data_IF_276990507446
#
_entry.id   IF_276990507446
#
_cell.length_a   1.000
_cell.length_b   1.000
_cell.length_c   1.000
_cell.angle_alpha   90.00
_cell.angle_beta   90.00
_cell.angle_gamma   90.00
#
_symmetry.space_group_name_H-M   'P 1'
#
loop_
_entity.id
_entity.type
_entity.pdbx_description
1 polymer ?
#
# COMPACT_ATOMS: atom_id res chain seq x y z
N UNK A 1 77.30 -8.17 -9.27
CA UNK A 1 75.80 -8.61 -9.12
C UNK A 1 74.74 -8.20 -9.63
N UNK A 2 74.17 -8.32 -10.32
CA UNK A 2 72.62 -7.73 -10.56
C UNK A 2 71.63 -8.39 -9.61
N UNK A 3 70.73 -7.54 -8.83
CA UNK A 3 69.24 -8.51 -9.25
C UNK A 3 68.78 -6.89 -7.89
N UNK A 4 67.21 -6.16 -8.53
CA UNK A 4 65.78 -6.28 -8.49
C UNK A 4 65.57 -5.20 -6.77
N UNK A 5 65.64 -4.07 -7.32
CA UNK A 5 64.61 -2.75 -7.40
C UNK A 5 62.91 -3.48 -6.59
N UNK A 6 62.46 -2.78 -6.32
CA UNK A 6 61.15 -2.38 -5.73
C UNK A 6 60.07 -3.06 -4.25
N UNK A 7 59.93 -2.05 -3.69
CA UNK A 7 59.30 -1.89 -2.82
C UNK A 7 58.30 -0.64 -2.61
N UNK A 8 57.76 -0.07 -3.89
CA UNK A 8 56.90 0.68 -3.51
C UNK A 8 55.90 0.61 -2.87
N UNK A 9 54.95 1.60 -2.16
CA UNK A 9 53.62 1.82 -1.87
C UNK A 9 52.93 0.44 -1.61
N UNK A 10 52.48 -0.18 -0.30
CA UNK A 10 51.26 -0.51 0.26
C UNK A 10 50.92 0.35 1.30
N UNK A 11 50.03 1.51 1.42
CA UNK A 11 49.53 2.83 1.70
C UNK A 11 48.72 3.70 0.88
N UNK A 12 47.17 2.76 0.74
CA UNK A 12 46.26 3.14 0.08
C UNK A 12 45.11 2.54 -0.57
N UNK A 13 44.43 1.19 0.23
CA UNK A 13 43.07 0.72 -0.34
C UNK A 13 42.33 0.99 1.59
N UNK A 14 42.58 2.17 1.71
CA UNK A 14 40.77 2.47 2.79
C UNK A 14 39.58 2.58 1.81
N UNK A 15 39.40 1.22 1.45
CA UNK A 15 38.06 1.49 0.51
C UNK A 15 37.28 2.94 1.80
N UNK A 16 36.68 3.51 0.38
CA UNK A 16 35.71 4.98 0.22
C UNK A 16 34.38 3.75 0.45
N UNK A 17 33.93 3.33 1.73
CA UNK A 17 32.90 3.53 2.31
C UNK A 17 31.97 4.24 2.91
N UNK A 18 30.55 4.89 2.44
CA UNK A 18 30.20 6.05 2.55
C UNK A 18 29.82 5.74 4.43
N UNK A 19 30.69 6.61 5.14
CA UNK A 19 30.32 6.31 6.91
C UNK A 19 28.39 6.44 7.01
N UNK A 20 27.78 6.46 6.09
CA UNK A 20 26.55 6.54 6.33
C UNK A 20 25.90 5.37 6.00
N UNK A 21 26.57 4.48 5.20
CA UNK A 21 26.14 2.73 5.03
C UNK A 21 26.51 2.36 6.05
N UNK A 22 27.70 2.53 7.04
CA UNK A 22 28.28 1.95 8.10
C UNK A 22 27.30 2.24 9.65
N UNK A 23 26.77 3.14 9.37
CA UNK A 23 25.41 3.46 10.24
C UNK A 23 23.92 2.92 10.17
N UNK A 24 23.43 2.75 9.10
CA UNK A 24 22.51 2.53 8.54
C UNK A 24 22.37 0.91 8.39
N UNK A 25 23.31 0.02 8.58
CA UNK A 25 23.08 -1.22 8.51
C UNK A 25 23.61 -1.89 9.87
N UNK A 26 22.31 -3.00 10.18
CA UNK A 26 22.14 -3.54 11.51
C UNK A 26 23.90 -4.00 12.09
N UNK A 27 24.29 -4.92 13.38
CA UNK A 27 25.04 -5.27 13.50
C UNK A 27 25.25 -6.35 13.10
N UNK A 28 25.81 -7.79 12.53
CA UNK A 28 25.99 -8.70 11.80
C UNK A 28 25.19 -9.69 12.84
N UNK A 29 25.55 -9.54 13.96
CA UNK A 29 25.02 -10.83 14.65
C UNK A 29 23.23 -10.34 15.39
N UNK A 30 22.95 -9.17 15.33
CA UNK A 30 21.82 -8.73 15.08
C UNK A 30 20.53 -9.00 13.95
N UNK A 31 21.19 -8.55 12.77
CA UNK A 31 20.65 -9.06 11.52
C UNK A 31 20.79 -11.02 11.29
N UNK A 32 21.75 -11.09 11.77
CA UNK A 32 21.49 -12.94 11.86
C UNK A 32 20.81 -13.52 12.77
N UNK A 33 20.04 -12.96 14.28
CA UNK A 33 19.42 -13.57 14.93
C UNK A 33 18.37 -13.09 14.48
N UNK A 34 17.50 -12.06 13.79
CA UNK A 34 16.68 -11.63 13.49
C UNK A 34 16.45 -12.69 12.55
N UNK A 35 17.09 -12.55 11.40
CA UNK A 35 17.07 -13.55 10.13
C UNK A 35 16.59 -14.90 10.52
N UNK A 36 17.39 -15.53 11.17
CA UNK A 36 17.12 -16.91 11.96
C UNK A 36 15.72 -16.97 12.27
N UNK A 37 15.18 -15.87 13.05
CA UNK A 37 14.30 -16.34 13.92
C UNK A 37 12.55 -15.99 12.75
N UNK A 38 12.99 -15.44 11.83
CA UNK A 38 12.30 -15.27 10.68
C UNK A 38 11.60 -16.46 10.14
N UNK A 39 13.01 -16.59 9.60
CA UNK A 39 13.10 -18.22 8.90
C UNK A 39 12.63 -19.50 9.36
N UNK A 40 12.97 -19.59 10.96
CA UNK A 40 11.83 -20.68 11.97
C UNK A 40 10.27 -20.51 11.90
N UNK A 41 10.16 -19.10 12.31
CA UNK A 41 8.70 -18.45 12.14
C UNK A 41 7.83 -19.24 10.71
N UNK A 42 8.77 -18.93 9.78
CA UNK A 42 7.83 -18.84 8.58
C UNK A 42 7.93 -20.41 7.88
N UNK A 43 8.85 -21.20 8.12
CA UNK A 43 9.61 -22.66 8.29
C UNK A 43 8.00 -23.39 9.36
N UNK A 44 8.00 -22.69 10.44
CA UNK A 44 6.64 -23.41 11.19
C UNK A 44 5.53 -22.96 10.60
N UNK A 45 5.04 -22.00 9.95
CA UNK A 45 4.18 -21.80 8.62
C UNK A 45 3.88 -22.78 7.75
N UNK A 46 5.11 -22.72 6.83
CA UNK A 46 5.17 -23.73 5.73
C UNK A 46 4.39 -24.98 6.34
N UNK A 47 4.88 -25.78 7.32
CA UNK A 47 4.53 -26.86 8.05
C UNK A 47 3.86 -27.39 8.37
N UNK A 48 2.84 -26.13 8.96
CA UNK A 48 1.65 -26.11 9.33
C UNK A 48 1.52 -25.83 11.07
N UNK A 49 3.12 -26.12 11.87
CA UNK A 49 3.21 -26.55 12.81
C UNK A 49 3.17 -24.94 14.08
N UNK A 50 2.09 -24.32 13.82
CA UNK A 50 1.28 -23.20 14.29
C UNK A 50 1.87 -23.03 16.03
N UNK A 51 1.68 -24.58 16.20
CA UNK A 51 1.76 -24.18 17.85
C UNK A 51 3.78 -24.16 18.27
N UNK A 52 4.15 -24.24 17.54
CA UNK A 52 5.69 -24.25 17.48
C UNK A 52 5.86 -23.00 17.27
N UNK A 53 4.87 -22.20 16.41
CA UNK A 53 5.80 -20.88 15.61
C UNK A 53 5.27 -19.82 16.92
N UNK A 54 3.97 -20.26 17.92
CA UNK A 54 4.01 -19.54 19.11
C UNK A 54 5.55 -19.11 20.01
N UNK A 55 6.19 -19.71 20.17
CA UNK A 55 7.13 -19.80 20.91
C UNK A 55 8.11 -18.39 19.87
N UNK A 56 7.77 -17.96 19.02
CA UNK A 56 8.70 -16.97 18.58
C UNK A 56 7.60 -15.67 18.72
N UNK A 57 6.51 -15.55 19.07
CA UNK A 57 5.24 -14.68 19.27
C UNK A 57 5.54 -14.12 20.41
N UNK A 58 5.48 -12.82 20.37
CA UNK A 58 5.47 -11.87 21.97
C UNK A 58 4.50 -11.99 22.59
N UNK A 59 5.03 -11.77 23.90
CA UNK A 59 3.71 -12.46 25.04
C UNK A 59 2.47 -11.46 24.69
N UNK A 60 2.85 -9.85 24.14
CA UNK A 60 1.49 -9.46 24.40
C UNK A 60 0.68 -9.34 23.04
N UNK A 61 1.15 -10.30 22.14
CA UNK A 61 0.22 -10.64 20.51
C UNK A 61 -0.39 -11.98 20.80
N UNK A 62 -0.18 -12.77 21.84
CA UNK A 62 -0.15 -14.23 21.35
C UNK A 62 -1.86 -14.34 21.24
N UNK A 63 -2.70 -13.54 22.05
CA UNK A 63 -3.94 -13.43 21.86
C UNK A 63 -4.84 -13.46 20.84
N UNK A 64 -4.23 -12.12 19.65
CA UNK A 64 -4.00 -12.16 18.17
C UNK A 64 -3.99 -13.48 17.36
N UNK A 65 -2.66 -13.51 17.64
CA UNK A 65 -2.11 -14.87 17.07
C UNK A 65 -3.10 -16.35 17.33
N UNK A 66 -3.71 -16.43 18.48
CA UNK A 66 -4.42 -17.49 18.44
C UNK A 66 -5.50 -17.59 17.67
N UNK A 67 -6.41 -16.25 17.66
CA UNK A 67 -7.51 -15.55 17.61
C UNK A 67 -7.31 -15.72 15.83
N UNK A 68 -6.35 -14.98 15.33
CA UNK A 68 -6.52 -15.14 13.67
C UNK A 68 -5.95 -16.52 13.06
N UNK A 69 -6.70 -16.50 11.56
CA UNK A 69 -6.60 -16.89 10.73
C UNK A 69 -4.95 -17.24 10.61
N UNK A 70 -4.10 -18.87 10.45
CA UNK A 70 -2.66 -18.60 9.74
C UNK A 70 -2.99 -19.57 8.39
N UNK A 71 -2.26 -18.80 7.67
CA UNK A 71 -1.92 -19.19 6.11
C UNK A 71 -1.26 -20.18 6.12
N UNK A 72 -1.60 -21.21 5.45
CA UNK A 72 -1.09 -22.45 5.03
C UNK A 72 -0.17 -21.81 3.74
N UNK A 73 1.43 -21.45 4.04
CA UNK A 73 2.20 -21.58 3.17
C UNK A 73 2.91 -22.55 2.64
N UNK A 74 3.16 -22.24 0.85
CA UNK A 74 3.81 -23.21 0.71
C UNK A 74 5.48 -22.96 0.57
N UNK A 75 5.69 -21.86 0.44
CA UNK A 75 6.80 -21.36 0.88
C UNK A 75 7.19 -19.86 1.39
N UNK A 76 8.41 -19.60 1.74
CA UNK A 76 8.43 -18.04 2.06
C UNK A 76 9.48 -17.41 2.40
N UNK A 77 10.35 -16.20 1.68
CA UNK A 77 11.66 -16.12 1.29
C UNK A 77 11.76 -14.57 2.11
N UNK A 78 12.57 -14.32 2.78
CA UNK A 78 12.94 -12.51 2.88
C UNK A 78 13.24 -11.69 1.81
N UNK A 79 12.27 -11.18 1.29
CA UNK A 79 13.02 -9.85 0.33
C UNK A 79 13.59 -8.66 0.80
N UNK A 80 13.02 -8.22 1.89
CA UNK A 80 13.73 -6.98 2.73
C UNK A 80 13.63 -6.48 4.37
N UNK A 81 14.81 -6.13 4.86
CA UNK A 81 14.65 -6.00 5.98
C UNK A 81 14.66 -4.51 6.39
N UNK A 82 13.71 -3.69 7.44
CA UNK A 82 13.95 -2.51 7.75
C UNK A 82 13.89 -2.81 9.23
N UNK A 83 15.16 -1.57 9.33
CA UNK A 83 15.28 -1.92 11.21
C UNK A 83 15.13 -0.43 11.51
N UNK A 84 14.47 -0.68 12.53
CA UNK A 84 14.18 0.85 13.38
C UNK A 84 14.16 0.94 15.27
N UNK A 85 14.08 1.81 15.29
CA UNK A 85 14.20 1.68 16.80
C UNK A 85 15.91 1.43 17.38
N UNK A 86 16.89 2.17 16.91
CA UNK A 86 18.30 1.57 17.23
C UNK A 86 18.27 0.37 17.04
N UNK A 87 17.89 -0.79 15.88
CA UNK A 87 17.81 -2.05 15.95
C UNK A 87 17.37 -2.55 16.97
N UNK A 88 16.17 -2.19 17.53
CA UNK A 88 15.54 -2.95 18.52
C UNK A 88 13.93 -3.13 17.72
N UNK A 89 13.24 -2.59 16.91
CA UNK A 89 12.28 -2.99 15.76
C UNK A 89 12.56 -3.40 14.36
N UNK A 90 11.80 -4.23 14.11
CA UNK A 90 12.43 -4.28 11.91
C UNK A 90 10.85 -4.91 11.82
N UNK A 91 10.48 -4.61 10.21
CA UNK A 91 9.86 -4.82 9.15
C UNK A 91 10.28 -5.29 8.15
N UNK A 92 9.96 -6.90 8.17
CA UNK A 92 10.44 -7.83 7.18
C UNK A 92 9.11 -7.91 6.29
N UNK A 93 9.61 -7.48 4.89
CA UNK A 93 8.50 -7.88 3.95
C UNK A 93 8.98 -9.53 3.26
N UNK A 94 8.33 -10.18 3.68
CA UNK A 94 8.34 -11.73 3.29
C UNK A 94 8.04 -11.81 1.48
N UNK A 95 8.44 -12.31 1.29
CA UNK A 95 7.38 -12.95 -0.17
C UNK A 95 6.67 -14.55 0.16
N UNK A 96 5.37 -15.33 0.39
CA UNK A 96 5.10 -16.36 0.52
C UNK A 96 4.31 -16.60 -0.98
N UNK A 97 4.64 -17.84 -0.94
CA UNK A 97 3.84 -18.14 -1.73
C UNK A 97 2.32 -19.31 -1.13
N UNK A 98 1.23 -18.85 -1.40
CA UNK A 98 0.30 -19.61 -1.03
C UNK A 98 -0.97 -19.56 -2.14
N UNK A 99 -2.11 -20.66 -1.84
CA UNK A 99 -3.05 -20.56 -2.69
C UNK A 99 -3.95 -19.43 -1.82
N UNK A 100 -4.66 -18.11 -3.21
CA UNK A 100 -5.25 -17.30 -2.50
C UNK A 100 -6.74 -17.73 -3.16
N UNK A 101 -7.94 -17.78 -1.90
CA UNK A 101 -9.29 -18.05 -1.93
C UNK A 101 -9.86 -16.56 -2.51
N UNK A 102 -9.66 -16.51 -3.69
CA UNK A 102 -10.40 -15.66 -4.74
C UNK A 102 -10.89 -16.33 -5.70
N UNK A 103 -11.92 -16.44 -6.55
CA UNK A 103 -12.61 -17.03 -7.71
C UNK A 103 -11.86 -16.36 -8.55
N UNK A 104 -11.18 -17.45 -9.53
CA UNK A 104 -10.72 -17.26 -10.63
C UNK A 104 -9.02 -17.61 -10.16
N UNK A 105 -8.62 -17.29 -9.08
CA UNK A 105 -7.00 -17.29 -8.25
C UNK A 105 -6.75 -18.62 -7.51
N UNK A 106 -7.97 -19.48 -6.60
CA UNK A 106 -7.80 -20.40 -6.34
C UNK A 106 -7.09 -21.80 -6.53
N UNK A 107 -6.65 -21.97 -7.80
CA UNK A 107 -6.32 -23.22 -8.61
C UNK A 107 -4.08 -22.60 -9.00
N UNK A 108 -4.39 -21.20 -8.83
CA UNK A 108 -2.61 -21.50 -8.71
C UNK A 108 -2.18 -20.89 -7.84
N UNK A 109 -0.77 -21.23 -6.70
CA UNK A 109 -0.29 -20.55 -6.08
C UNK A 109 -0.01 -18.94 -6.68
N UNK A 110 0.18 -17.77 -5.72
CA UNK A 110 0.59 -16.59 -5.99
C UNK A 110 1.78 -16.60 -5.03
N UNK A 111 2.52 -15.79 -5.34
CA UNK A 111 3.58 -15.48 -4.48
C UNK A 111 3.11 -13.77 -4.17
N UNK A 112 3.09 -13.76 -3.08
CA UNK A 112 2.48 -12.39 -2.56
C UNK A 112 3.56 -11.57 -1.21
N UNK A 113 3.55 -10.35 -1.43
CA UNK A 113 4.66 -9.82 -0.24
C UNK A 113 3.85 -9.37 1.15
N UNK A 114 4.38 -9.75 1.92
CA UNK A 114 3.58 -10.06 3.35
C UNK A 114 4.25 -8.94 4.21
N UNK A 115 3.86 -7.72 4.93
CA UNK A 115 4.80 -7.20 5.98
C UNK A 115 5.38 -8.44 7.34
N UNK A 116 5.22 -8.50 7.82
CA UNK A 116 6.13 -9.19 9.13
C UNK A 116 7.12 -7.75 10.30
N UNK A 117 6.36 -8.40 11.45
CA UNK A 117 6.83 -7.05 12.32
C UNK A 117 7.27 -8.09 13.78
N UNK A 118 8.63 -7.19 13.76
CA UNK A 118 9.81 -7.88 14.73
C UNK A 118 10.07 -7.02 15.27
N UNK A 119 10.22 -7.40 17.47
CA UNK A 119 10.66 -6.81 18.20
C UNK A 119 11.48 -7.23 19.19
N UNK A 120 12.45 -6.73 19.59
CA UNK A 120 13.47 -6.97 20.90
C UNK A 120 12.56 -7.25 22.01
N UNK A 121 12.08 -8.35 22.96
CA UNK A 121 12.29 -8.92 24.11
C UNK A 121 12.91 -9.14 24.76
N UNK A 122 13.82 -9.00 25.91
CA UNK A 122 14.45 -9.71 26.76
C UNK A 122 15.82 -9.92 26.19
N UNK A 123 16.13 -9.40 25.20
CA UNK A 123 17.15 -9.32 23.70
C UNK A 123 17.05 -10.57 22.97
N UNK A 124 16.16 -11.14 22.98
CA UNK A 124 15.31 -11.93 21.37
C UNK A 124 14.05 -11.20 21.05
N UNK A 125 14.43 -11.39 19.41
CA UNK A 125 13.31 -11.09 18.59
C UNK A 125 12.31 -11.62 18.46
N UNK A 126 10.90 -11.18 18.69
CA UNK A 126 9.66 -11.87 18.71
C UNK A 126 8.88 -11.26 17.62
N UNK A 127 8.01 -11.58 17.25
CA UNK A 127 7.21 -11.79 15.66
C UNK A 127 5.85 -10.51 16.75
N UNK A 128 5.21 -9.52 16.05
CA UNK A 128 4.45 -9.23 17.03
C UNK A 128 3.41 -8.47 15.72
N UNK A 129 2.16 -7.82 16.53
CA UNK A 129 1.72 -7.38 15.87
C UNK A 129 1.12 -5.94 16.43
N UNK A 130 0.96 -4.80 15.54
CA UNK A 130 0.95 -3.34 16.18
C UNK A 130 -0.52 -3.67 15.76
N UNK A 131 -1.39 -4.07 16.66
CA UNK A 131 -3.02 -3.58 16.87
C UNK A 131 -3.65 -2.02 16.09
N UNK A 132 -3.37 -1.38 16.52
CA UNK A 132 -3.31 0.33 16.23
C UNK A 132 -3.12 0.47 15.02
N UNK A 133 -2.08 0.20 14.49
CA UNK A 133 -1.21 0.41 13.26
C UNK A 133 -2.19 -0.16 12.12
N UNK A 134 -2.95 -1.56 12.45
CA UNK A 134 -3.36 -2.03 11.62
C UNK A 134 -4.69 -1.35 11.36
N UNK A 135 -5.29 -0.90 12.01
CA UNK A 135 -6.19 0.33 11.63
C UNK A 135 -5.97 1.33 10.43
N UNK A 136 -4.70 1.53 10.53
CA UNK A 136 -4.12 2.73 9.85
C UNK A 136 -4.23 2.36 8.38
N UNK A 137 -4.96 2.68 7.28
CA UNK A 137 -5.12 2.39 6.25
C UNK A 137 -4.92 3.46 5.02
N UNK A 138 -4.50 3.53 4.14
CA UNK A 138 -4.69 4.25 2.96
C UNK A 138 -5.73 5.45 2.81
N UNK A 139 -7.01 4.72 3.15
CA UNK A 139 -8.80 5.22 3.64
C UNK A 139 -8.87 5.38 4.85
N UNK A 140 -7.45 6.18 5.56
CA UNK A 140 -7.54 6.41 6.94
C UNK A 140 -8.29 5.57 8.35
N UNK A 141 -8.36 5.81 9.29
CA UNK A 141 -8.66 4.58 10.41
C UNK A 141 -9.78 4.05 10.15
N UNK A 142 -9.31 2.28 9.99
CA UNK A 142 -10.58 1.51 9.91
C UNK A 142 -11.27 1.77 11.39
N UNK A 143 -12.40 1.47 11.30
CA UNK A 143 -13.06 1.07 12.42
C UNK A 143 -14.15 0.19 12.23
N UNK A 144 -14.38 -0.71 13.50
CA UNK A 144 -15.00 -2.10 13.38
C UNK A 144 -16.58 -1.84 12.70
N UNK A 145 -16.73 -2.31 11.36
CA UNK A 145 -18.26 -2.45 11.00
C UNK A 145 -19.61 -2.91 12.40
N UNK A 146 -20.58 -2.14 11.91
CA UNK A 146 -21.62 -2.86 12.77
C UNK A 146 -21.63 -3.96 12.62
N UNK A 147 -21.89 -4.97 13.68
CA UNK A 147 -22.00 -6.70 13.96
C UNK A 147 -23.28 -6.85 13.32
N UNK A 148 -22.90 -7.66 12.26
CA UNK A 148 -23.87 -8.37 11.23
C UNK A 148 -23.78 -8.04 9.45
N UNK A 149 -23.31 -6.75 9.68
CA UNK A 149 -23.20 -6.09 8.44
C UNK A 149 -22.05 -7.20 7.05
N UNK A 150 -22.34 -8.01 6.77
CA UNK A 150 -21.91 -8.72 5.73
C UNK A 150 -21.34 -7.46 4.46
N UNK A 151 -20.04 -7.23 3.72
CA UNK A 151 -19.92 -6.72 2.66
C UNK A 151 -21.18 -6.79 1.55
N UNK A 152 -21.66 -5.93 0.97
CA UNK A 152 -22.05 -5.77 0.16
C UNK A 152 -21.34 -7.12 -1.52
N UNK A 153 -21.95 -7.70 -1.67
CA UNK A 153 -21.13 -9.16 -2.39
C UNK A 153 -19.76 -8.26 -3.38
N UNK A 154 -18.94 -9.06 -3.22
CA UNK A 154 -17.75 -8.44 -4.44
C UNK A 154 -18.45 -9.26 -5.65
N UNK A 155 -18.39 -8.46 -6.84
CA UNK A 155 -18.83 -8.52 -8.00
C UNK A 155 -17.95 -9.64 -8.84
N UNK A 156 -18.94 -10.95 -9.11
CA UNK A 156 -18.57 -12.04 -9.68
C UNK A 156 -17.16 -12.34 -10.58
N UNK A 157 -16.88 -11.38 -11.00
CA UNK A 157 -15.87 -11.25 -11.79
C UNK A 157 -14.81 -10.25 -11.35
N UNK A 158 -13.82 -10.56 -10.97
CA UNK A 158 -12.17 -9.28 -10.91
C UNK A 158 -11.35 -9.82 -11.75
N UNK A 159 -11.32 -8.92 -12.86
CA UNK A 159 -10.39 -8.99 -13.83
C UNK A 159 -9.11 -9.23 -13.25
N UNK A 160 -7.87 -9.92 -14.45
CA UNK A 160 -6.51 -10.43 -13.84
C UNK A 160 -5.71 -9.05 -13.70
N UNK A 161 -6.03 -8.12 -14.15
CA UNK A 161 -5.17 -6.61 -13.64
C UNK A 161 -5.50 -5.61 -12.72
N UNK A 162 -4.72 -5.35 -11.66
CA UNK A 162 -5.12 -3.89 -11.24
C UNK A 162 -5.46 -2.59 -12.11
N UNK A 163 -6.14 -2.73 -12.78
CA UNK A 163 -6.59 -1.50 -14.02
C UNK A 163 -7.86 -1.29 -13.58
N UNK A 164 -8.54 -2.39 -13.06
CA UNK A 164 -10.04 -2.09 -12.55
C UNK A 164 -10.37 -1.47 -11.89
N UNK A 165 -9.18 -1.62 -10.56
CA UNK A 165 -9.69 -0.55 -9.52
C UNK A 165 -9.61 0.73 -9.55
N UNK A 166 -8.89 1.73 -10.56
CA UNK A 166 -8.72 2.56 -11.50
C UNK A 166 -9.96 2.86 -12.28
N UNK A 167 -10.53 2.25 -12.51
CA UNK A 167 -11.41 2.37 -13.47
C UNK A 167 -12.93 2.27 -12.39
N UNK A 168 -12.66 2.33 -11.09
CA UNK A 168 -14.10 1.98 -10.42
C UNK A 168 -14.80 3.68 -9.68
N UNK A 169 -13.89 4.68 -9.98
CA UNK A 169 -14.56 6.28 -10.22
C UNK A 169 -14.79 7.02 -11.12
N UNK A 170 -15.61 7.52 -11.67
CA UNK A 170 -16.04 7.69 -13.30
C UNK A 170 -16.74 8.88 -13.56
N UNK A 171 -16.72 9.28 -14.46
CA UNK A 171 -17.52 10.42 -14.40
C UNK A 171 -18.58 10.29 -15.96
N UNK A 172 -19.87 10.90 -15.80
CA UNK A 172 -21.10 10.18 -16.24
C UNK A 172 -20.80 10.71 -17.60
N UNK A 173 -19.79 11.24 -18.09
CA UNK A 173 -19.40 12.04 -19.38
C UNK A 173 -18.19 12.62 -19.47
N UNK A 174 -17.15 12.82 -20.63
CA UNK A 174 -15.94 12.94 -20.42
C UNK A 174 -15.94 14.79 -20.67
N UNK A 175 -17.07 15.40 -21.84
CA UNK A 175 -16.80 16.35 -21.97
C UNK A 175 -18.16 16.89 -21.74
N UNK A 176 -18.19 18.54 -21.95
CA UNK A 176 -19.64 19.24 -21.66
C UNK A 176 -19.48 20.58 -22.70
N UNK A 177 -20.79 21.19 -23.00
CA UNK A 177 -20.25 22.68 -24.44
C UNK A 177 -21.05 23.11 -23.15
N UNK A 178 -20.45 24.26 -23.00
CA UNK A 178 -21.08 25.24 -21.77
C UNK A 178 -21.98 26.65 -22.84
N UNK A 179 -22.79 27.16 -22.61
CA UNK A 179 -23.28 28.40 -23.00
C UNK A 179 -22.95 29.47 -22.19
N UNK A 180 -22.72 30.46 -22.58
CA UNK A 180 -22.82 31.50 -21.74
C UNK A 180 -24.37 32.17 -20.38
N UNK A 181 -24.06 31.79 -19.22
CA UNK A 181 -24.97 32.14 -18.72
C UNK A 181 -26.22 30.73 -18.15
N UNK A 182 -25.76 29.29 -18.93
CA UNK A 182 -26.41 28.26 -18.45
C UNK A 182 -25.27 27.33 -17.74
N UNK A 183 -25.45 26.79 -16.84
CA UNK A 183 -24.85 25.84 -16.22
C UNK A 183 -24.82 24.21 -16.98
N UNK A 184 -23.73 23.49 -16.71
CA UNK A 184 -23.70 21.92 -17.11
C UNK A 184 -23.18 21.19 -15.64
N UNK A 185 -23.74 20.13 -15.68
CA UNK A 185 -23.26 19.15 -14.47
C UNK A 185 -22.79 17.88 -15.10
N UNK A 186 -21.83 17.73 -14.89
CA UNK A 186 -21.06 16.03 -14.59
C UNK A 186 -21.44 15.53 -13.16
N UNK A 187 -21.63 14.17 -13.43
CA UNK A 187 -22.09 13.13 -12.31
C UNK A 187 -20.57 12.27 -12.17
N UNK A 188 -19.92 12.10 -10.62
CA UNK A 188 -19.10 11.37 -10.91
C UNK A 188 -19.31 10.36 -9.60
N UNK A 189 -19.48 8.88 -10.21
CA UNK A 189 -20.09 7.98 -9.31
C UNK A 189 -18.50 7.34 -8.63
N UNK A 190 -18.66 6.82 -7.37
CA UNK A 190 -17.52 5.89 -6.81
C UNK A 190 -18.39 4.19 -6.70
N UNK A 191 -17.45 3.48 -7.93
CA UNK A 191 -17.95 2.06 -7.74
C UNK A 191 -17.11 1.44 -6.71
N UNK A 192 -15.72 1.99 -6.38
CA UNK A 192 -14.61 1.61 -5.67
C UNK A 192 -15.20 1.31 -4.21
N UNK A 193 -14.64 -0.12 -3.28
CA UNK A 193 -14.93 -0.65 -2.11
C UNK A 193 -13.87 0.80 -1.46
N UNK A 194 -15.04 0.92 -0.20
CA UNK A 194 -14.53 2.14 1.12
C UNK A 194 -15.15 3.62 0.35
N UNK A 195 -14.40 4.50 1.10
CA UNK A 195 -14.44 6.13 0.81
C UNK A 195 -13.69 6.61 -0.14
N UNK A 196 -14.34 7.50 -0.99
CA UNK A 196 -12.76 8.12 -2.31
C UNK A 196 -13.14 9.29 -1.97
N UNK A 197 -12.25 10.28 -1.70
CA UNK A 197 -11.90 12.02 -1.73
C UNK A 197 -11.55 12.21 -2.97
N UNK A 198 -12.15 13.36 -3.74
CA UNK A 198 -12.11 13.76 -5.12
C UNK A 198 -12.19 15.33 -4.71
N UNK A 199 -11.09 16.10 -5.36
CA UNK A 199 -10.05 17.36 -5.58
C UNK A 199 -10.58 18.02 -7.25
N UNK A 200 -10.27 19.04 -7.09
CA UNK A 200 -10.21 19.86 -8.59
C UNK A 200 -8.97 20.40 -8.30
N UNK A 201 -8.44 19.80 -9.72
CA UNK A 201 -6.73 19.95 -9.00
C UNK A 201 -6.23 20.68 -10.65
N UNK A 202 -6.75 20.96 -11.41
CA UNK A 202 -6.77 21.62 -12.80
C UNK A 202 -8.33 22.17 -13.07
N UNK A 203 -8.54 23.59 -13.21
CA UNK A 203 -9.48 24.79 -13.24
C UNK A 203 -9.37 25.45 -14.75
N UNK A 204 -10.36 26.19 -15.77
CA UNK A 204 -10.29 26.58 -16.69
C UNK A 204 -10.36 28.56 -16.03
N UNK A 205 -9.47 29.28 -16.29
CA UNK A 205 -9.57 30.88 -16.18
C UNK A 205 -11.38 30.85 -16.86
N UNK A 206 -12.29 31.53 -16.01
CA UNK A 206 -13.74 32.08 -16.40
C UNK A 206 -14.59 31.04 -16.27
N UNK A 207 -14.36 29.66 -16.10
CA UNK A 207 -15.10 29.20 -15.58
C UNK A 207 -15.00 28.55 -14.05
N UNK A 208 -16.47 28.80 -13.83
CA UNK A 208 -16.31 28.56 -12.39
C UNK A 208 -16.94 27.08 -12.34
N UNK A 209 -16.43 25.95 -11.60
CA UNK A 209 -16.43 24.64 -11.06
C UNK A 209 -16.45 24.58 -9.62
N UNK A 210 -17.72 23.82 -9.05
CA UNK A 210 -18.29 23.43 -8.09
C UNK A 210 -18.29 22.29 -7.95
N UNK A 211 -17.97 21.38 -6.74
CA UNK A 211 -18.54 20.00 -6.61
C UNK A 211 -19.65 20.21 -5.62
N UNK A 212 -20.57 19.69 -5.29
CA UNK A 212 -21.15 19.55 -4.09
C UNK A 212 -21.03 19.08 -2.88
N UNK A 213 -20.03 17.85 -3.17
CA UNK A 213 -19.37 17.38 -1.45
C UNK A 213 -18.14 16.56 -2.49
N UNK A 214 -17.00 16.60 -1.63
CA UNK A 214 -15.68 15.74 -1.73
C UNK A 214 -15.96 14.03 -1.62
N UNK A 215 -16.59 13.48 -0.49
CA UNK A 215 -16.63 12.55 0.00
C UNK A 215 -17.66 11.47 -0.46
N UNK A 216 -16.80 10.67 -1.14
CA UNK A 216 -17.90 9.94 -2.01
C UNK A 216 -17.68 8.14 -1.35
N UNK A 217 -18.82 7.89 -0.92
CA UNK A 217 -19.12 6.43 -0.27
C UNK A 217 -19.24 5.29 -1.24
N UNK A 218 -19.24 4.20 -1.14
CA UNK A 218 -19.38 3.12 -2.21
C UNK A 218 -20.82 3.52 -2.73
N UNK A 219 -20.87 3.35 -3.80
CA UNK A 219 -22.07 3.57 -4.62
C UNK A 219 -22.46 4.99 -4.94
N UNK A 220 -22.00 6.14 -3.86
CA UNK A 220 -22.45 7.22 -3.60
C UNK A 220 -21.84 8.25 -5.25
N UNK A 221 -22.73 9.38 -5.06
CA UNK A 221 -22.42 10.10 -6.39
C UNK A 221 -22.07 11.33 -6.09
N UNK A 222 -21.05 12.57 -6.39
CA UNK A 222 -20.93 14.17 -6.94
C UNK A 222 -21.17 14.70 -7.87
N UNK A 223 -21.93 15.79 -7.71
CA UNK A 223 -22.14 16.87 -8.83
C UNK A 223 -20.70 17.48 -8.92
N UNK A 224 -20.39 17.79 -10.43
CA UNK A 224 -19.58 18.53 -10.60
C UNK A 224 -20.78 19.99 -11.17
N UNK A 225 -20.80 21.12 -10.94
CA UNK A 225 -21.09 21.99 -11.68
C UNK A 225 -20.45 22.57 -12.24
N UNK A 226 -20.73 23.34 -13.51
CA UNK A 226 -20.04 23.99 -14.34
C UNK A 226 -20.84 25.28 -15.03
N UNK A 227 -20.18 26.68 -14.89
CA UNK A 227 -20.70 27.68 -15.35
C UNK A 227 -19.41 28.83 -16.12
N UNK A 228 -19.69 28.96 -17.29
CA UNK A 228 -19.04 29.86 -18.24
C UNK A 228 -19.38 31.30 -17.65
N UNK A 229 -18.20 32.10 -17.14
CA UNK A 229 -18.43 33.80 -17.16
C UNK A 229 -17.96 34.19 -18.45
N UNK A 230 -18.21 35.91 -17.83
CA UNK A 230 -17.55 36.55 -19.34
C UNK A 230 -15.90 35.96 -19.46
N UNK A 231 -15.84 36.20 -20.87
CA UNK A 231 -14.02 35.55 -21.11
C UNK A 231 -13.66 34.44 -20.88
N UNK A 232 -14.53 33.12 -20.29
CA UNK A 232 -14.42 32.04 -20.42
C UNK A 232 -13.65 31.69 -21.32
N UNK A 233 -12.80 30.56 -21.36
CA UNK A 233 -11.95 29.79 -22.51
C UNK A 233 -12.21 28.28 -22.42
N UNK A 234 -12.28 27.67 -23.59
CA UNK A 234 -12.33 26.34 -23.77
C UNK A 234 -10.82 25.52 -23.36
N UNK A 235 -11.25 24.55 -22.73
CA UNK A 235 -10.07 23.94 -21.70
C UNK A 235 -10.16 22.53 -20.89
N UNK A 236 -9.39 22.00 -19.78
CA UNK A 236 -9.55 20.95 -19.09
C UNK A 236 -9.76 21.09 -17.67
N UNK A 237 -10.44 20.43 -17.04
CA UNK A 237 -10.88 20.62 -16.05
C UNK A 237 -10.39 18.80 -15.46
N UNK A 238 -9.92 18.80 -14.58
CA UNK A 238 -9.31 17.61 -13.93
C UNK A 238 -9.78 17.41 -12.54
N UNK A 239 -10.10 16.10 -12.00
CA UNK A 239 -10.55 15.93 -11.09
C UNK A 239 -9.92 14.49 -10.47
N UNK A 240 -8.87 14.98 -9.36
CA UNK A 240 -8.33 14.15 -8.74
C UNK A 240 -8.97 13.09 -7.52
N UNK A 241 -8.64 11.73 -7.84
CA UNK A 241 -9.45 10.73 -6.20
C UNK A 241 -7.95 10.71 -5.78
N UNK A 242 -8.04 11.54 -4.26
CA UNK A 242 -6.95 10.96 -3.71
C UNK A 242 -6.35 9.94 -3.20
N UNK A 243 -7.22 8.97 -2.98
CA UNK A 243 -6.30 7.26 -2.43
C UNK A 243 -5.87 6.81 -3.64
N UNK A 244 -6.58 6.84 -5.19
CA UNK A 244 -5.81 6.29 -5.38
C UNK A 244 -4.98 6.85 -7.02
N UNK A 245 -4.45 8.74 -6.66
CA UNK A 245 -4.33 8.95 -7.37
C UNK A 245 -4.47 9.41 -8.89
N UNK A 246 -5.87 8.67 -9.14
CA UNK A 246 -6.41 8.66 -10.40
C UNK A 246 -6.92 10.06 -10.81
N UNK A 247 -6.43 10.82 -12.07
CA UNK A 247 -7.23 11.95 -12.66
C UNK A 247 -7.85 11.75 -13.79
N UNK A 248 -9.28 11.79 -13.36
CA UNK A 248 -10.35 12.44 -14.23
C UNK A 248 -10.50 13.79 -14.85
N UNK A 249 -10.18 13.49 -16.14
CA UNK A 249 -10.01 15.22 -17.20
C UNK A 249 -11.61 15.13 -17.76
N UNK A 250 -12.01 16.11 -17.92
CA UNK A 250 -13.61 17.00 -18.18
C UNK A 250 -12.81 17.84 -19.26
N UNK A 251 -13.29 17.15 -20.56
CA UNK A 251 -13.02 18.89 -21.40
C UNK A 251 -14.34 19.35 -21.87
N UNK A 252 -13.87 20.63 -21.38
CA UNK A 252 -14.74 22.01 -21.60
C UNK A 252 -14.60 22.58 -22.60
N UNK A 253 -15.96 22.65 -23.76
CA UNK A 253 -15.70 23.41 -25.20
C UNK A 253 -17.12 24.66 -24.32
N UNK A 254 -16.29 25.92 -24.50
CA UNK A 254 -17.12 27.64 -24.10
C UNK A 254 -17.40 27.56 -26.09
N UNK A 255 -18.78 27.69 -25.69
CA UNK A 255 -19.70 28.25 -27.34
C UNK A 255 -19.79 30.04 -27.29
#
# INVERSE_FOLDING_TARGET
>A
MFRLSLLALFAAVLFAQDPSEVLNRPPDRVDRALRQRITEFYQFHVKQEFRKAEALVAPDTKEYFYSHNKPAYLSCDIAKIVYTDKFKRAKATMKCSQFVMVPGFADKPLTVPFGSTWKVVDGKWYWYVDMEALRDTPFGKMTPGAQGSSPAGLPAVIPDNADFVMALVKADKGSVSLKPGQPETVTIRNGAPGIMNISLVETIPGVEAKLDHLELKVGDKAVLTLRAGDGARSGLISIKVEQTGQVIPIQVSVQ
#
